data_IF_636650158620
#
_entry.id   IF_636650158620
#
_cell.length_a   1.000
_cell.length_b   1.000
_cell.length_c   1.000
_cell.angle_alpha   90.00
_cell.angle_beta   90.00
_cell.angle_gamma   90.00
#
_symmetry.space_group_name_H-M   'P 1'
#
loop_
_entity.id
_entity.type
_entity.pdbx_description
1 polymer ?
#
# COMPACT_ATOMS: atom_id res chain seq x y z
N UNK A 1 -3.68 -28.50 -5.74
CA UNK A 1 -3.55 -27.19 -6.34
C UNK A 1 -4.66 -26.52 -7.13
N UNK A 2 -4.86 -25.49 -6.09
CA UNK A 2 -5.73 -24.64 -6.77
C UNK A 2 -5.30 -23.68 -7.79
N UNK A 3 -5.92 -24.27 -9.09
CA UNK A 3 -5.82 -24.11 -10.48
C UNK A 3 -6.60 -22.58 -10.62
N UNK A 4 -6.49 -21.15 -9.91
CA UNK A 4 -7.32 -20.06 -9.43
C UNK A 4 -6.39 -19.17 -10.17
N UNK A 5 -6.90 -18.11 -10.31
CA UNK A 5 -6.00 -16.56 -10.57
C UNK A 5 -5.87 -16.56 -9.33
N UNK A 6 -4.57 -15.53 -8.80
CA UNK A 6 -4.60 -15.14 -7.12
C UNK A 6 -5.01 -13.66 -6.85
N UNK A 7 -5.23 -12.51 -7.69
CA UNK A 7 -6.51 -11.98 -7.43
C UNK A 7 -7.50 -11.86 -8.26
N UNK A 8 -8.67 -11.30 -8.12
CA UNK A 8 -9.91 -11.62 -8.39
C UNK A 8 -10.86 -10.40 -7.66
N UNK A 9 -11.15 -9.96 -9.02
CA UNK A 9 -12.44 -8.15 -8.74
C UNK A 9 -13.56 -9.29 -8.02
N UNK A 10 -14.45 -8.68 -7.08
CA UNK A 10 -15.16 -9.26 -5.97
C UNK A 10 -16.41 -8.20 -6.68
N UNK A 11 -16.26 -6.99 -7.55
CA UNK A 11 -17.32 -5.94 -8.67
C UNK A 11 -18.08 -5.22 -7.40
N UNK A 12 -17.33 -4.98 -6.36
CA UNK A 12 -17.98 -4.22 -4.87
C UNK A 12 -16.88 -2.78 -4.58
N UNK A 13 -15.78 -2.93 -5.33
CA UNK A 13 -14.43 -2.10 -5.57
C UNK A 13 -13.96 -2.96 -4.48
N UNK A 14 -13.59 -4.33 -4.45
CA UNK A 14 -12.76 -4.86 -3.50
C UNK A 14 -11.91 -6.12 -4.38
N UNK A 15 -10.74 -6.54 -4.02
CA UNK A 15 -10.12 -7.45 -4.69
C UNK A 15 -9.71 -8.47 -3.68
N UNK A 16 -9.82 -9.46 -4.10
CA UNK A 16 -9.94 -10.77 -2.91
C UNK A 16 -8.21 -11.38 -3.78
N UNK A 17 -7.33 -11.59 -2.73
CA UNK A 17 -6.25 -11.95 -2.75
C UNK A 17 -6.46 -13.61 -2.42
N UNK A 18 -6.09 -14.55 -3.20
CA UNK A 18 -6.55 -16.11 -2.97
C UNK A 18 -5.23 -16.82 -2.66
N UNK A 19 -4.63 -16.32 -2.29
CA UNK A 19 -2.78 -16.77 -1.95
C UNK A 19 -2.77 -16.97 -0.65
N UNK A 20 -3.03 -14.98 0.04
CA UNK A 20 -2.62 -14.77 1.37
C UNK A 20 -4.31 -14.45 2.06
N UNK A 21 -5.36 -15.01 1.52
CA UNK A 21 -6.38 -14.95 2.41
C UNK A 21 -7.01 -13.28 2.55
N UNK A 22 -6.43 -12.50 1.72
CA UNK A 22 -6.55 -10.98 2.28
C UNK A 22 -7.48 -10.13 0.87
N UNK A 23 -8.44 -9.41 1.48
CA UNK A 23 -9.02 -8.64 0.50
C UNK A 23 -8.92 -7.25 0.84
N UNK A 24 -8.67 -6.59 -0.34
CA UNK A 24 -7.86 -5.56 -0.83
C UNK A 24 -8.87 -4.63 -1.48
N UNK A 25 -8.75 -2.84 -0.62
CA UNK A 25 -9.81 -1.93 -1.50
C UNK A 25 -9.16 -1.82 -3.10
N UNK A 26 -9.89 -1.51 -4.08
CA UNK A 26 -9.29 -1.61 -5.47
C UNK A 26 -8.95 -0.65 -5.90
N UNK A 27 -9.30 0.91 -4.94
CA UNK A 27 -8.53 1.58 -4.59
C UNK A 27 -7.45 2.11 -4.08
N UNK A 28 -6.46 2.68 -4.18
CA UNK A 28 -6.08 3.48 -2.84
C UNK A 28 -6.59 4.60 -2.34
N UNK A 29 -5.96 4.99 -1.61
CA UNK A 29 -6.57 6.74 -1.17
C UNK A 29 -6.32 7.87 -1.98
N UNK A 30 -4.81 7.54 -2.50
CA UNK A 30 -5.28 9.10 -3.61
C UNK A 30 -5.94 8.67 -4.75
N UNK A 31 -5.99 7.48 -5.07
CA UNK A 31 -7.43 7.38 -6.26
C UNK A 31 -8.11 8.23 -5.91
N UNK A 32 -8.94 7.68 -4.47
CA UNK A 32 -10.28 8.45 -3.96
C UNK A 32 -10.16 9.88 -3.98
N UNK A 33 -9.13 9.81 -2.60
CA UNK A 33 -9.10 11.44 -2.12
C UNK A 33 -8.32 12.46 -3.57
N UNK A 34 -8.15 12.27 -4.57
CA UNK A 34 -7.40 12.79 -5.36
C UNK A 34 -5.73 13.61 -4.64
N UNK A 35 -5.40 13.32 -3.63
CA UNK A 35 -4.05 13.86 -2.65
C UNK A 35 -3.73 12.87 -1.56
N UNK A 36 -2.66 12.88 -1.92
CA UNK A 36 -1.54 12.59 -0.89
C UNK A 36 -1.49 12.70 0.40
N UNK A 37 -1.39 11.05 1.29
CA UNK A 37 -1.64 11.38 2.76
C UNK A 37 -0.51 11.51 3.56
N UNK A 38 -0.42 11.87 4.93
CA UNK A 38 0.78 11.27 5.63
C UNK A 38 -0.16 10.11 6.62
N UNK A 39 0.60 9.74 7.51
CA UNK A 39 0.66 8.71 8.14
C UNK A 39 -0.51 8.94 9.62
N UNK A 40 -0.01 10.54 10.27
CA UNK A 40 -0.67 10.49 11.29
C UNK A 40 -2.03 11.38 11.17
N UNK A 41 -2.88 11.43 12.32
CA UNK A 41 -4.66 11.87 12.39
C UNK A 41 -4.84 13.28 12.58
N UNK A 42 -3.63 14.42 13.00
CA UNK A 42 -3.28 15.78 13.14
C UNK A 42 -3.55 16.23 11.53
N UNK A 43 -3.30 15.42 10.63
CA UNK A 43 -3.45 16.27 9.21
C UNK A 43 -4.76 16.21 8.71
N UNK A 44 -4.83 16.88 7.13
CA UNK A 44 -6.44 17.02 7.19
C UNK A 44 -6.75 16.06 6.20
N UNK A 45 -5.90 15.12 5.93
CA UNK A 45 -5.62 13.91 4.45
C UNK A 45 -4.68 13.18 5.42
N UNK A 46 -4.90 12.26 6.15
CA UNK A 46 -4.39 11.08 6.80
C UNK A 46 -4.48 9.41 6.29
N UNK A 47 -3.47 8.43 6.50
CA UNK A 47 -4.12 7.30 5.94
C UNK A 47 -4.61 6.58 7.17
N UNK A 48 -4.61 6.84 8.36
CA UNK A 48 -5.54 6.21 9.75
C UNK A 48 -7.08 7.24 9.46
N UNK A 49 -7.24 8.21 9.32
CA UNK A 49 -8.48 9.18 9.24
C UNK A 49 -9.24 8.20 7.33
N UNK A 50 -8.24 8.14 6.49
CA UNK A 50 -8.99 7.15 5.63
C UNK A 50 -9.54 6.11 5.93
N UNK A 51 -8.90 5.21 6.65
CA UNK A 51 -9.19 4.21 7.23
C UNK A 51 -10.46 3.90 8.14
N UNK A 52 -10.49 5.09 8.55
CA UNK A 52 -11.28 5.16 9.82
C UNK A 52 -12.89 5.99 9.10
N UNK A 53 -12.67 6.43 7.87
CA UNK A 53 -13.70 6.72 7.42
C UNK A 53 -14.21 5.57 6.54
N UNK A 54 -13.41 5.04 5.63
CA UNK A 54 -14.00 3.68 5.13
C UNK A 54 -14.78 2.86 5.69
N UNK A 55 -14.27 2.30 7.21
CA UNK A 55 -15.01 1.73 8.21
C UNK A 55 -16.43 2.15 8.37
N UNK A 56 -15.93 3.73 8.72
CA UNK A 56 -17.55 4.20 9.53
C UNK A 56 -18.64 3.78 8.10
N UNK A 57 -18.29 4.15 7.16
CA UNK A 57 -19.08 3.90 5.58
C UNK A 57 -19.38 2.71 4.99
N UNK A 58 -18.84 1.70 5.99
CA UNK A 58 -19.01 0.15 5.98
C UNK A 58 -18.29 -0.14 4.52
N UNK A 59 -17.77 0.31 3.64
CA UNK A 59 -17.69 0.53 2.23
C UNK A 59 -17.00 -1.49 2.17
N UNK A 60 -17.88 -1.80 1.17
CA UNK A 60 -18.61 -3.03 0.76
C UNK A 60 -18.99 -3.64 1.52
N UNK A 61 -19.78 -2.86 2.25
CA UNK A 61 -19.95 -3.71 3.98
C UNK A 61 -19.44 -4.31 4.87
N UNK A 62 -18.26 -3.82 4.68
CA UNK A 62 -17.10 -4.07 5.57
C UNK A 62 -17.07 -2.85 6.45
N UNK A 63 -16.23 -3.08 7.70
CA UNK A 63 -15.71 -2.11 9.23
C UNK A 63 -14.79 -2.30 9.55
N UNK A 64 -13.91 -3.46 8.89
CA UNK A 64 -12.52 -3.84 9.55
C UNK A 64 -11.36 -3.72 8.78
N UNK A 65 -11.50 -2.52 7.85
CA UNK A 65 -10.24 -2.02 7.02
C UNK A 65 -9.74 -1.52 8.20
N UNK A 66 -7.58 -1.78 7.17
CA UNK A 66 -6.75 -1.19 8.13
C UNK A 66 -5.68 -0.99 7.12
N UNK A 67 -4.61 -0.48 7.69
CA UNK A 67 -3.59 -0.14 7.02
C UNK A 67 -2.83 -1.55 6.93
N UNK A 68 -1.93 -2.03 5.52
CA UNK A 68 -0.97 -3.24 5.55
C UNK A 68 -0.13 -3.39 6.49
N UNK A 69 0.56 -4.61 6.76
CA UNK A 69 1.50 -4.70 7.26
C UNK A 69 2.88 -4.44 6.07
N UNK A 70 3.99 -4.43 6.32
CA UNK A 70 4.88 -4.59 5.62
C UNK A 70 4.93 -5.98 4.62
N UNK A 71 4.43 -6.81 5.47
CA UNK A 71 4.55 -8.43 4.25
C UNK A 71 3.60 -8.28 3.59
N UNK A 72 2.53 -7.87 3.95
CA UNK A 72 0.79 -7.48 3.21
C UNK A 72 1.21 -6.55 2.09
N UNK A 73 2.05 -5.13 2.39
CA UNK A 73 2.28 -4.89 1.38
C UNK A 73 2.98 -4.74 0.13
N UNK A 74 4.37 -5.66 0.61
CA UNK A 74 5.20 -6.89 -0.22
C UNK A 74 5.00 -7.61 -0.49
N UNK A 75 3.73 -8.49 -0.57
CA UNK A 75 3.02 -9.56 -1.22
C UNK A 75 2.28 -8.63 -2.90
N UNK A 76 2.02 -7.70 -2.73
CA UNK A 76 1.33 -6.72 -4.14
C UNK A 76 1.93 -6.66 -4.85
N UNK A 77 3.40 -6.66 -4.65
CA UNK A 77 4.19 -6.05 -5.56
C UNK A 77 4.74 -7.31 -6.57
N UNK A 78 4.33 -6.88 -8.02
CA UNK A 78 4.80 -8.30 -8.89
C UNK A 78 5.98 -7.91 -9.57
N UNK A 79 7.28 -8.35 -9.74
CA UNK A 79 8.24 -7.83 -10.37
C UNK A 79 7.87 -7.40 -12.02
N UNK A 80 6.64 -9.07 -12.81
CA UNK A 80 7.07 -8.56 -14.14
C UNK A 80 5.61 -7.74 -14.57
N UNK A 81 4.95 -7.30 -13.91
CA UNK A 81 3.78 -6.68 -13.90
C UNK A 81 3.83 -4.95 -13.97
N UNK A 82 3.84 -4.23 -14.56
CA UNK A 82 3.53 -2.39 -14.63
C UNK A 82 2.09 -2.14 -14.70
N UNK A 83 1.51 -1.62 -13.88
CA UNK A 83 0.71 -0.26 -13.80
C UNK A 83 1.14 1.19 -13.57
N UNK A 84 0.75 2.43 -14.10
CA UNK A 84 1.14 3.45 -13.86
C UNK A 84 0.38 4.08 -12.63
N UNK A 85 1.62 4.86 -12.00
CA UNK A 85 1.04 5.37 -10.57
C UNK A 85 0.87 7.18 -11.28
N UNK A 86 0.21 7.91 -10.35
CA UNK A 86 -0.56 9.21 -10.11
C UNK A 86 0.56 10.09 -11.16
N UNK A 87 1.82 9.80 -11.22
CA UNK A 87 2.96 11.07 -11.82
C UNK A 87 2.80 10.08 -13.33
N UNK A 88 2.79 8.79 -13.62
CA UNK A 88 3.04 8.41 -14.74
C UNK A 88 4.20 7.35 -14.75
N UNK A 89 4.53 7.33 -13.33
CA UNK A 89 5.78 6.17 -13.35
C UNK A 89 5.55 4.68 -13.01
N UNK A 90 6.29 3.87 -13.71
CA UNK A 90 6.27 2.97 -13.10
C UNK A 90 5.87 2.02 -11.61
N UNK A 91 4.81 1.10 -11.66
CA UNK A 91 4.78 0.45 -10.42
C UNK A 91 4.41 -0.67 -10.60
N UNK A 92 4.85 -2.02 -9.55
CA UNK A 92 4.65 -2.93 -10.12
C UNK A 92 3.79 -4.06 -10.00
N UNK A 93 2.37 -3.56 -10.06
CA UNK A 93 0.76 -4.38 -9.64
C UNK A 93 0.75 -5.17 -10.22
N UNK A 94 -0.50 -5.99 -10.21
CA UNK A 94 -1.16 -6.69 -10.94
C UNK A 94 -1.84 -5.65 -11.51
N UNK A 95 -1.93 -5.73 -13.05
CA UNK A 95 -2.97 -4.86 -13.72
C UNK A 95 -4.67 -4.62 -13.22
N UNK A 96 -4.67 -5.40 -12.21
CA UNK A 96 -6.52 -5.84 -11.79
C UNK A 96 -6.37 -4.15 -10.84
N UNK A 97 -5.50 -4.04 -10.24
CA UNK A 97 -5.30 -2.91 -9.65
C UNK A 97 -5.15 -1.77 -10.83
N UNK A 98 -5.87 -0.43 -10.63
CA UNK A 98 -6.26 0.76 -11.31
C UNK A 98 -5.23 1.31 -11.36
N UNK A 99 -4.74 1.87 -12.68
CA UNK A 99 -3.33 2.90 -12.63
C UNK A 99 -4.40 4.57 -11.86
N UNK A 100 -3.21 5.16 -11.63
CA UNK A 100 -2.81 6.73 -11.08
C UNK A 100 -3.34 6.65 -9.40
N UNK A 101 -2.84 4.97 -8.92
CA UNK A 101 -2.69 5.05 -7.35
C UNK A 101 -1.52 6.09 -7.27
N UNK A 102 -0.94 5.76 -5.88
CA UNK A 102 0.13 6.25 -5.29
C UNK A 102 1.41 5.35 -5.59
N UNK A 103 2.82 6.19 -5.54
CA UNK A 103 3.46 5.30 -5.74
C UNK A 103 4.13 4.44 -4.66
N UNK A 104 4.21 5.01 -3.11
CA UNK A 104 4.28 4.40 -1.87
C UNK A 104 2.80 4.11 -1.59
N UNK A 105 2.70 3.47 -0.44
CA UNK A 105 1.92 2.96 0.48
C UNK A 105 2.70 2.88 1.47
N UNK A 106 1.79 3.63 3.09
CA UNK A 106 1.92 3.72 4.00
C UNK A 106 1.30 1.97 4.89
N UNK A 107 2.00 1.70 5.55
CA UNK A 107 1.83 0.39 6.43
C UNK A 107 1.97 0.81 7.91
N UNK A 108 0.96 0.29 8.51
CA UNK A 108 0.99 -0.25 9.84
C UNK A 108 1.77 -0.45 10.67
N UNK A 109 3.26 -0.65 10.12
CA UNK A 109 4.38 -0.26 11.46
C UNK A 109 5.47 0.93 11.16
N UNK A 110 4.73 1.46 12.33
CA UNK A 110 4.94 3.13 13.17
C UNK A 110 5.99 3.07 14.34
N UNK A 111 6.81 3.93 14.54
CA UNK A 111 7.33 3.99 15.15
C UNK A 111 6.86 4.85 16.37
N UNK A 112 5.61 5.18 17.00
CA UNK A 112 4.94 5.84 17.77
C UNK A 112 4.50 6.92 16.64
N UNK A 113 4.48 8.47 17.09
CA UNK A 113 3.61 9.34 15.89
C UNK A 113 5.16 10.17 14.95
N UNK A 114 6.46 9.76 15.52
CA UNK A 114 7.32 10.05 14.59
C UNK A 114 7.74 9.33 13.06
N UNK A 115 7.71 8.08 13.01
CA UNK A 115 8.31 7.24 11.97
C UNK A 115 7.18 6.58 11.72
N UNK A 116 6.57 6.21 10.19
CA UNK A 116 5.95 4.86 9.88
C UNK A 116 6.87 4.42 9.19
N UNK A 117 6.75 2.95 8.61
CA UNK A 117 7.33 2.38 6.98
C UNK A 117 6.31 2.43 6.21
N UNK A 118 7.01 2.96 5.05
CA UNK A 118 6.56 2.94 3.61
C UNK A 118 7.22 2.11 2.43
N UNK A 119 6.10 1.10 1.82
CA UNK A 119 6.64 0.29 0.92
C UNK A 119 6.83 0.48 -0.62
N UNK A 120 7.77 1.19 -1.45
CA UNK A 120 8.02 1.16 -2.73
C UNK A 120 7.18 -0.23 -3.77
N UNK A 121 6.31 0.31 -4.76
CA UNK A 121 5.85 0.00 -5.43
C UNK A 121 6.69 -0.40 -6.98
N UNK A 122 7.82 0.76 -6.53
CA UNK A 122 8.65 0.48 -8.05
C UNK A 122 9.87 -0.01 -7.91
N UNK A 123 10.47 0.01 -6.50
CA UNK A 123 11.59 -0.45 -6.30
C UNK A 123 11.84 -2.25 -5.62
N UNK A 124 10.25 -2.17 -4.36
CA UNK A 124 9.66 -4.02 -4.12
C UNK A 124 10.67 -3.77 -3.02
N UNK A 125 10.57 -2.16 -2.56
CA UNK A 125 11.74 -2.37 -0.93
C UNK A 125 10.78 -1.12 -0.85
N UNK A 126 11.23 -1.14 0.53
CA UNK A 126 10.66 -0.53 2.05
C UNK A 126 11.39 0.40 3.13
N UNK A 127 11.22 1.39 3.59
CA UNK A 127 11.98 2.51 4.63
C UNK A 127 10.99 2.99 5.44
N UNK A 128 11.75 3.51 6.66
CA UNK A 128 10.94 4.30 7.58
C UNK A 128 11.36 6.01 7.14
N UNK A 129 10.00 6.29 6.79
CA UNK A 129 9.84 7.99 6.67
C UNK A 129 9.06 8.71 7.55
N UNK A 130 9.05 9.59 8.16
CA UNK A 130 8.66 10.62 8.67
C UNK A 130 6.81 10.59 8.48
N UNK A 131 6.12 10.21 10.16
CA UNK A 131 4.90 10.03 9.68
C UNK A 131 3.99 11.36 9.13
N UNK A 132 4.11 12.38 9.26
CA UNK A 132 3.50 13.83 8.76
C UNK A 132 4.45 13.91 6.94
N UNK A 133 4.78 13.15 6.28
CA UNK A 133 5.42 13.41 5.09
C UNK A 133 4.46 13.08 4.13
N UNK A 134 3.40 13.75 3.26
CA UNK A 134 2.59 13.25 2.25
C UNK A 134 3.21 12.88 0.98
N UNK A 135 4.44 13.41 0.73
CA UNK A 135 5.06 13.37 -0.52
C UNK A 135 4.57 11.76 -1.35
N UNK A 136 4.45 12.20 -2.51
CA UNK A 136 3.81 10.49 -3.06
C UNK A 136 3.33 9.26 -2.36
N UNK A 137 2.72 9.37 -1.52
CA UNK A 137 2.01 8.38 -0.10
C UNK A 137 0.66 8.47 -0.18
N UNK A 138 0.58 7.10 -0.32
CA UNK A 138 -0.97 6.96 -0.11
C UNK A 138 -1.38 5.66 0.77
N UNK A 139 -2.09 4.83 0.92
CA UNK A 139 -2.85 3.71 1.26
C UNK A 139 -4.02 3.32 0.78
N UNK A 140 -3.75 1.39 0.28
CA UNK A 140 -4.21 0.73 -0.08
C UNK A 140 -4.28 -0.30 1.46
N UNK A 141 -5.81 0.34 1.92
CA UNK A 141 -6.11 -0.83 2.57
C UNK A 141 -6.45 -2.17 2.24
N UNK A 142 -6.98 -2.77 3.40
CA UNK A 142 -6.45 -4.74 3.39
C UNK A 142 -7.18 -4.60 4.99
N UNK A 143 -7.70 -6.06 4.52
CA UNK A 143 -8.60 -6.97 5.26
C UNK A 143 -8.34 -8.27 4.98
N UNK A 144 -8.54 -9.25 6.59
CA UNK A 144 -8.38 -10.51 6.49
C UNK A 144 -9.73 -11.10 5.78
N UNK A 145 -9.97 -12.39 4.83
CA UNK A 145 -11.12 -12.82 3.70
C UNK A 145 -10.75 -14.32 4.00
N UNK A 146 -10.60 -14.80 5.62
CA UNK A 146 -10.38 -15.90 5.66
C UNK A 146 -9.44 -16.55 7.06
N UNK A 147 -8.81 -17.52 7.02
CA UNK A 147 -7.89 -18.28 7.89
C UNK A 147 -6.40 -17.30 7.44
N UNK A 148 -5.73 -16.70 8.48
CA UNK A 148 -4.69 -16.30 8.14
C UNK A 148 -3.44 -17.12 7.13
N UNK A 149 -2.76 -17.12 6.20
CA UNK A 149 -1.76 -17.53 5.79
C UNK A 149 -0.60 -16.87 6.10
N UNK A 150 0.95 -17.67 6.40
CA UNK A 150 2.08 -17.43 6.43
C UNK A 150 2.63 -15.95 5.21
N UNK A 151 2.77 -15.07 5.72
CA UNK A 151 3.59 -13.83 4.72
C UNK A 151 5.06 -14.30 4.45
N UNK A 152 5.37 -13.73 3.05
CA UNK A 152 7.00 -13.44 3.00
C UNK A 152 7.37 -13.50 4.60
N UNK A 153 8.57 -13.95 4.76
CA UNK A 153 9.28 -13.42 6.24
C UNK A 153 10.66 -12.45 6.19
N UNK A 154 10.77 -11.88 5.11
CA UNK A 154 11.33 -10.72 4.99
C UNK A 154 11.00 -9.91 3.68
N UNK A 155 11.08 -8.45 3.91
CA UNK A 155 11.10 -7.43 3.16
C UNK A 155 11.88 -6.74 2.36
N UNK A 156 11.95 -6.49 0.72
CA UNK A 156 13.53 -6.40 0.89
C UNK A 156 13.77 -4.65 1.53
N UNK A 157 15.04 -4.18 2.27
CA UNK A 157 15.06 -2.88 2.45
C UNK A 157 15.47 -2.29 1.32
N UNK A 158 14.87 -0.39 1.32
CA UNK A 158 15.75 0.58 -0.07
C UNK A 158 16.96 0.28 0.42
N UNK A 159 17.94 -0.26 -0.40
CA UNK A 159 19.31 -0.05 -0.34
C UNK A 159 19.37 1.73 -0.94
N UNK A 160 20.37 2.07 0.28
CA UNK A 160 20.77 3.46 0.13
C UNK A 160 21.66 3.19 -1.18
N UNK A 161 21.14 4.18 -2.16
CA UNK A 161 21.62 4.80 -3.07
C UNK A 161 23.47 5.35 -2.81
N UNK A 162 24.38 4.06 -3.22
CA UNK A 162 25.37 5.21 -2.89
C UNK A 162 25.55 6.54 -3.78
N UNK A 163 25.53 7.59 -2.99
CA UNK A 163 25.96 8.88 -3.38
C UNK A 163 26.70 8.72 -4.14
N UNK A 164 26.52 9.82 -5.34
CA UNK A 164 27.05 10.04 -6.27
C UNK A 164 28.03 11.34 -5.42
N UNK A 165 29.47 10.67 -5.46
CA UNK A 165 30.20 11.86 -4.34
C UNK A 165 30.42 13.16 -4.77
N UNK A 166 29.62 13.72 -4.38
CA UNK A 166 29.36 14.98 -5.24
C UNK A 166 31.38 15.58 -4.41
N UNK A 167 32.39 15.81 -5.04
CA UNK A 167 33.41 16.02 -4.69
C UNK A 167 33.20 17.80 -4.31
N UNK A 168 32.98 18.14 -3.32
CA UNK A 168 33.12 20.04 -2.82
C UNK A 168 34.74 19.96 -3.47
N UNK A 169 34.93 20.74 -4.20
CA UNK A 169 35.86 21.74 -4.64
C UNK A 169 35.70 23.02 -4.25
#
# INVERSE_FOLDING_TARGET
MTSGPRFVDNGDGTIKDTRYNLMWMKNDSYQDLKTFVGYVSNQKHSALKYAEAKNKERFAGHSDWRLPSKQEAYSLYVPDSVVLDSYGMEVHLDPIFPAGGGYNTWTSNARGKITAYVFSYSGGAGSQKEADSCLNTSVRLVRQDGPPVPLPQSVPEMKAEPGRGGSWR
#
